data_IF_941098373186
#
_entry.id   IF_941098373186
#
_cell.length_a   1.000
_cell.length_b   1.000
_cell.length_c   1.000
_cell.angle_alpha   90.00
_cell.angle_beta   90.00
_cell.angle_gamma   90.00
#
_symmetry.space_group_name_H-M   'P 1'
#
loop_
_entity.id
_entity.type
_entity.pdbx_description
1 polymer ?
#
# COMPACT_ATOMS: atom_id res chain seq x y z
N UNK A 1 -8.47 43.05 -101.16
CA UNK A 1 -8.17 43.61 -99.57
C UNK A 1 -8.89 43.04 -98.79
N UNK A 2 -10.11 42.77 -98.69
CA UNK A 2 -11.09 42.46 -97.90
C UNK A 2 -10.80 40.53 -96.97
N UNK A 3 -10.47 39.57 -98.04
CA UNK A 3 -10.25 38.45 -97.71
C UNK A 3 -8.94 37.96 -96.75
N UNK A 4 -7.76 38.95 -97.41
CA UNK A 4 -6.27 38.94 -96.78
C UNK A 4 -6.57 39.48 -95.06
N UNK A 5 -7.54 40.50 -94.31
CA UNK A 5 -7.48 41.30 -93.60
C UNK A 5 -8.43 40.30 -92.77
N UNK A 6 -9.20 39.57 -93.02
CA UNK A 6 -10.48 38.13 -92.63
C UNK A 6 -9.44 37.33 -91.90
N UNK A 7 -8.41 36.66 -93.19
CA UNK A 7 -7.65 35.69 -92.51
C UNK A 7 -6.87 35.89 -91.57
N UNK A 8 -6.49 37.21 -91.72
CA UNK A 8 -5.25 37.66 -90.59
C UNK A 8 -5.47 37.52 -89.55
N UNK A 9 -7.08 38.23 -89.39
CA UNK A 9 -7.72 38.56 -87.89
C UNK A 9 -8.10 36.91 -87.39
N UNK A 10 -8.45 36.37 -88.18
CA UNK A 10 -8.93 34.95 -87.89
C UNK A 10 -7.56 34.27 -86.95
N UNK A 11 -6.71 34.14 -88.00
CA UNK A 11 -4.97 33.51 -87.29
C UNK A 11 -5.16 34.20 -86.08
N UNK A 12 -5.14 35.44 -85.97
CA UNK A 12 -5.00 36.32 -84.67
C UNK A 12 -5.70 36.03 -83.66
N UNK A 13 -6.73 35.86 -83.65
CA UNK A 13 -7.87 35.44 -82.79
C UNK A 13 -7.37 34.06 -82.36
N UNK A 14 -7.42 32.60 -83.28
CA UNK A 14 -6.74 31.56 -82.86
C UNK A 14 -5.62 31.40 -82.06
N UNK A 15 -4.56 32.19 -82.77
CA UNK A 15 -3.55 32.44 -81.78
C UNK A 15 -3.73 33.00 -80.25
N UNK A 16 -4.55 33.87 -80.30
CA UNK A 16 -4.76 34.46 -78.74
C UNK A 16 -5.42 33.14 -78.48
N UNK A 17 -6.56 32.34 -78.81
CA UNK A 17 -7.22 31.35 -78.22
C UNK A 17 -6.17 30.21 -77.79
N UNK A 18 -5.53 29.99 -78.43
CA UNK A 18 -4.45 29.06 -78.29
C UNK A 18 -3.11 29.25 -76.87
N UNK A 19 -2.76 30.81 -77.08
CA UNK A 19 -1.84 31.50 -76.00
C UNK A 19 -2.70 31.68 -74.87
N UNK A 20 -4.08 31.53 -74.99
CA UNK A 20 -4.99 31.35 -73.69
C UNK A 20 -5.21 30.02 -73.11
N UNK A 21 -5.00 29.08 -74.10
CA UNK A 21 -5.23 27.62 -73.73
C UNK A 21 -4.26 27.27 -72.80
N UNK A 22 -2.92 27.45 -73.77
CA UNK A 22 -1.72 26.96 -73.17
C UNK A 22 -1.85 27.89 -71.47
N UNK A 23 -1.83 29.43 -71.15
CA UNK A 23 -1.41 29.37 -69.98
C UNK A 23 -2.78 29.13 -69.15
N UNK A 24 -3.79 28.21 -69.33
CA UNK A 24 -4.66 27.59 -68.46
C UNK A 24 -4.47 26.44 -68.83
N UNK A 25 -3.89 25.43 -69.26
CA UNK A 25 -3.03 23.63 -68.93
C UNK A 25 -1.62 24.55 -68.11
N UNK A 26 -1.01 25.70 -67.97
CA UNK A 26 0.09 26.00 -67.29
C UNK A 26 -0.30 26.09 -65.70
N UNK A 27 -1.49 26.92 -65.74
CA UNK A 27 -2.13 27.25 -64.12
C UNK A 27 -2.69 26.14 -63.73
N UNK A 28 -3.57 25.77 -64.58
CA UNK A 28 -3.52 23.60 -63.93
C UNK A 28 -2.90 22.72 -63.54
N UNK A 29 -1.62 22.89 -64.33
CA UNK A 29 -0.67 21.86 -64.15
C UNK A 29 0.44 22.79 -62.69
N UNK A 30 0.40 23.71 -62.54
CA UNK A 30 0.82 24.74 -61.48
C UNK A 30 0.00 24.13 -60.56
N UNK A 31 -1.14 24.36 -60.47
CA UNK A 31 -2.65 24.00 -58.72
C UNK A 31 -2.16 23.05 -58.65
N UNK A 32 -2.13 21.73 -59.19
CA UNK A 32 -1.94 20.41 -59.41
C UNK A 32 -0.77 20.51 -58.35
N UNK A 33 0.74 20.94 -58.98
CA UNK A 33 2.12 20.24 -58.33
C UNK A 33 1.47 20.59 -56.89
N UNK A 34 1.30 21.83 -56.57
CA UNK A 34 1.02 22.61 -55.46
C UNK A 34 0.24 21.94 -54.37
N UNK A 35 -1.23 21.21 -54.65
CA UNK A 35 -1.65 20.47 -54.06
C UNK A 35 -1.47 19.31 -53.83
N UNK A 36 -0.59 18.58 -54.75
CA UNK A 36 -0.35 17.02 -54.20
C UNK A 36 1.34 17.24 -53.68
N UNK A 37 2.02 18.69 -53.24
CA UNK A 37 2.64 18.43 -52.44
C UNK A 37 2.00 19.21 -51.33
N UNK A 38 1.05 19.86 -50.98
CA UNK A 38 0.16 20.04 -49.86
C UNK A 38 0.32 18.71 -49.34
N UNK A 39 -0.43 17.81 -49.92
CA UNK A 39 -1.15 16.14 -49.56
C UNK A 39 0.07 15.72 -49.44
N UNK A 40 1.07 15.69 -50.32
CA UNK A 40 2.20 15.10 -49.47
C UNK A 40 2.89 14.89 -47.85
N UNK A 41 3.01 16.64 -48.13
CA UNK A 41 3.38 17.11 -46.74
C UNK A 41 2.19 17.14 -45.26
N UNK A 42 0.87 17.16 -45.89
CA UNK A 42 0.47 16.64 -44.03
C UNK A 42 0.02 15.24 -44.15
N UNK A 43 0.24 14.42 -45.40
CA UNK A 43 0.75 12.75 -44.84
C UNK A 43 1.68 12.66 -44.37
N UNK A 44 2.89 13.64 -44.91
CA UNK A 44 4.25 12.77 -44.01
C UNK A 44 3.91 13.42 -42.26
N UNK A 45 3.31 14.93 -42.05
CA UNK A 45 3.18 15.10 -40.94
C UNK A 45 1.74 13.80 -39.57
N UNK A 46 0.55 13.49 -40.75
CA UNK A 46 0.10 12.73 -40.02
C UNK A 46 0.78 11.20 -40.09
N UNK A 47 2.00 10.66 -40.46
CA UNK A 47 2.34 10.13 -40.60
C UNK A 47 3.32 9.75 -39.17
N UNK A 48 3.94 11.08 -39.02
CA UNK A 48 4.45 11.18 -37.55
C UNK A 48 3.93 11.29 -36.05
N UNK A 49 2.94 11.68 -36.62
CA UNK A 49 2.24 12.07 -35.39
C UNK A 49 0.85 10.44 -35.08
N UNK A 50 1.07 9.88 -35.96
CA UNK A 50 0.45 8.43 -35.83
C UNK A 50 1.80 7.98 -34.67
N UNK A 51 3.24 7.57 -35.72
CA UNK A 51 4.31 7.09 -35.55
C UNK A 51 3.92 7.40 -34.02
N UNK A 52 4.18 8.88 -33.49
CA UNK A 52 4.19 9.31 -31.82
C UNK A 52 3.08 8.83 -31.32
N UNK A 53 1.96 8.86 -31.45
CA UNK A 53 1.16 7.87 -30.72
C UNK A 53 1.30 6.73 -30.47
N UNK A 54 1.33 5.79 -31.87
CA UNK A 54 2.01 4.42 -31.24
C UNK A 54 3.25 4.06 -29.89
N UNK A 55 4.05 5.01 -30.29
CA UNK A 55 4.99 4.83 -29.47
C UNK A 55 4.73 5.20 -27.84
N UNK A 56 3.66 6.27 -27.71
CA UNK A 56 2.99 6.29 -26.51
C UNK A 56 2.01 5.26 -25.90
N UNK A 57 1.54 4.70 -26.48
CA UNK A 57 0.76 3.54 -26.51
C UNK A 57 1.33 1.90 -26.22
N UNK A 58 2.44 2.05 -26.52
CA UNK A 58 3.20 0.86 -26.08
C UNK A 58 4.24 0.89 -24.99
N UNK A 59 4.93 2.15 -25.03
CA UNK A 59 5.21 2.92 -23.43
C UNK A 59 4.07 2.67 -22.50
N UNK A 60 2.83 3.11 -22.26
CA UNK A 60 1.92 2.91 -21.88
C UNK A 60 1.09 1.85 -21.16
N UNK A 61 1.63 0.84 -22.32
CA UNK A 61 1.28 -1.24 -22.21
C UNK A 61 2.36 -1.09 -21.16
N UNK A 62 3.37 -1.04 -21.80
CA UNK A 62 4.63 -1.44 -20.54
C UNK A 62 4.56 -0.89 -19.37
N UNK A 63 3.80 0.25 -19.07
CA UNK A 63 3.86 0.94 -17.82
C UNK A 63 2.70 -0.28 -17.12
N UNK A 64 1.58 -0.19 -18.00
CA UNK A 64 0.33 -0.66 -17.11
C UNK A 64 0.49 -2.19 -16.47
N UNK A 65 1.41 -3.05 -18.08
CA UNK A 65 2.08 -4.50 -17.24
C UNK A 65 2.89 -4.61 -16.13
N UNK A 66 3.35 -3.36 -15.94
CA UNK A 66 4.25 -3.67 -14.89
C UNK A 66 3.30 -3.23 -13.24
N UNK A 67 2.62 -2.50 -13.79
CA UNK A 67 1.90 -2.00 -12.30
C UNK A 67 0.68 -2.90 -12.06
N UNK A 68 -0.06 -4.20 -12.68
CA UNK A 68 -0.86 -4.65 -13.09
C UNK A 68 0.17 -6.01 -12.47
N UNK A 69 1.34 -6.72 -12.31
CA UNK A 69 2.56 -7.42 -11.91
C UNK A 69 2.90 -6.58 -10.77
N UNK A 70 3.06 -5.39 -10.26
CA UNK A 70 3.27 -5.10 -9.02
C UNK A 70 2.41 -5.16 -8.11
N UNK A 71 0.90 -5.01 -8.37
CA UNK A 71 -0.11 -5.38 -7.74
C UNK A 71 -0.52 -6.60 -6.88
N UNK A 72 -0.35 -7.28 -8.19
CA UNK A 72 -0.40 -9.19 -8.00
C UNK A 72 0.72 -9.38 -6.49
N UNK A 73 1.80 -9.17 -6.95
CA UNK A 73 2.58 -9.18 -6.11
C UNK A 73 2.34 -8.71 -4.45
N UNK A 74 2.06 -7.45 -4.47
CA UNK A 74 1.44 -6.62 -3.57
C UNK A 74 0.33 -7.10 -2.98
N UNK A 75 -0.49 -7.41 -3.56
CA UNK A 75 -1.81 -9.04 -3.22
C UNK A 75 -1.34 -9.77 -2.09
N UNK A 76 0.03 -10.23 -2.77
CA UNK A 76 0.05 -12.38 -2.25
C UNK A 76 0.99 -12.01 -0.88
N UNK A 77 1.62 -10.73 -1.01
CA UNK A 77 2.37 -10.26 0.16
C UNK A 77 1.59 -9.87 1.01
N UNK A 78 0.24 -9.03 1.08
CA UNK A 78 -0.55 -8.49 1.92
C UNK A 78 -1.43 -9.83 2.44
N UNK A 79 -1.44 -10.99 1.87
CA UNK A 79 -2.45 -12.06 2.09
C UNK A 79 -1.68 -12.88 3.40
N UNK A 80 -0.09 -12.85 2.97
CA UNK A 80 0.62 -13.68 3.45
C UNK A 80 0.88 -13.30 4.68
N UNK A 81 1.24 -12.51 5.02
CA UNK A 81 1.15 -11.05 6.40
C UNK A 81 0.19 -11.12 7.19
N UNK A 82 -0.78 -10.85 6.63
CA UNK A 82 -2.12 -11.33 7.16
C UNK A 82 -2.22 -12.94 7.57
N UNK A 83 -1.72 -13.57 7.05
CA UNK A 83 -1.68 -15.64 7.51
C UNK A 83 -1.01 -15.31 8.51
N UNK A 84 0.24 -14.36 8.77
CA UNK A 84 1.17 -14.80 9.42
C UNK A 84 1.19 -14.41 11.00
N UNK A 85 0.30 -12.34 10.87
CA UNK A 85 -0.09 -12.13 11.76
C UNK A 85 -1.53 -12.95 12.37
N UNK A 86 -2.32 -13.85 12.14
CA UNK A 86 -3.16 -14.35 12.51
C UNK A 86 -2.88 -15.21 13.52
N UNK A 87 -2.02 -16.28 12.86
CA UNK A 87 -1.20 -17.00 13.53
C UNK A 87 -0.31 -16.77 14.85
N UNK A 88 0.26 -15.49 14.31
CA UNK A 88 1.31 -14.75 15.74
C UNK A 88 0.23 -14.54 16.62
N UNK A 89 -1.24 -13.89 16.48
CA UNK A 89 -2.49 -13.16 17.36
C UNK A 89 -2.59 -14.85 18.37
N UNK A 90 -3.21 -15.84 17.85
CA UNK A 90 -3.75 -17.07 18.41
C UNK A 90 -2.40 -17.36 19.20
N UNK A 91 -0.71 -17.60 19.21
CA UNK A 91 0.14 -18.27 19.70
C UNK A 91 0.16 -17.64 20.88
N UNK A 92 0.22 -15.73 20.52
CA UNK A 92 0.31 -14.86 22.21
C UNK A 92 -1.10 -15.03 22.57
N UNK A 93 -2.22 -14.81 22.15
CA UNK A 93 -3.30 -16.01 22.84
C UNK A 93 -2.91 -16.99 23.72
N UNK A 94 -2.69 -17.48 23.43
CA UNK A 94 -1.82 -18.97 23.72
C UNK A 94 -1.13 -18.98 25.03
N UNK A 95 0.07 -18.46 24.49
CA UNK A 95 1.07 -17.90 25.26
C UNK A 95 0.71 -16.98 26.82
N UNK A 96 0.23 -16.29 26.55
CA UNK A 96 -1.18 -15.55 27.86
C UNK A 96 -1.69 -16.38 28.49
N UNK A 97 -2.37 -17.09 27.93
CA UNK A 97 -3.06 -18.13 29.00
C UNK A 97 -2.31 -19.08 29.72
N UNK A 98 -1.43 -19.54 29.06
CA UNK A 98 -0.37 -20.86 29.81
C UNK A 98 0.75 -19.47 30.72
N UNK A 99 0.94 -18.52 30.42
CA UNK A 99 1.46 -17.59 31.70
C UNK A 99 0.44 -17.32 32.53
N UNK A 100 -0.56 -17.69 32.33
CA UNK A 100 -1.43 -17.01 33.91
C UNK A 100 -1.60 -17.83 34.32
N UNK A 101 -1.99 -19.57 33.89
CA UNK A 101 -1.98 -20.63 34.64
C UNK A 101 -0.28 -20.84 35.19
N UNK A 102 0.17 -20.95 34.80
CA UNK A 102 1.80 -21.03 35.37
C UNK A 102 2.32 -19.85 36.88
N UNK A 103 1.52 -18.92 36.65
CA UNK A 103 1.86 -17.80 37.56
C UNK A 103 0.63 -18.31 38.57
N UNK A 104 -0.83 -18.70 38.46
CA UNK A 104 -1.49 -19.35 39.09
C UNK A 104 -0.92 -20.61 39.99
N UNK A 105 -0.27 -21.38 39.03
CA UNK A 105 0.25 -22.29 39.95
C UNK A 105 1.34 -22.08 40.66
N UNK A 106 1.98 -21.04 40.37
CA UNK A 106 3.04 -21.08 41.41
C UNK A 106 2.69 -20.28 42.45
N UNK A 107 1.63 -19.37 42.75
CA UNK A 107 1.38 -18.60 43.59
C UNK A 107 0.35 -19.28 44.59
N UNK A 108 -0.25 -20.48 43.74
CA UNK A 108 -1.74 -21.54 44.51
C UNK A 108 -1.26 -21.58 46.03
N UNK A 109 -0.39 -21.78 46.50
CA UNK A 109 -0.34 -21.30 48.01
C UNK A 109 0.22 -20.37 48.81
N UNK A 110 -0.05 -19.50 47.60
CA UNK A 110 0.72 -18.31 48.58
C UNK A 110 -0.91 -17.63 49.25
N UNK A 111 -0.74 -17.07 50.42
CA UNK A 111 -1.23 -16.08 51.46
C UNK A 111 -0.90 -14.69 51.71
N UNK A 112 -2.16 -13.74 51.44
CA UNK A 112 -1.99 -12.28 51.35
C UNK A 112 -2.18 -11.97 52.69
N UNK A 113 -1.99 -11.74 53.63
CA UNK A 113 -2.38 -11.06 54.62
C UNK A 113 -2.38 -9.84 54.86
N UNK A 114 -3.26 -8.59 54.91
CA UNK A 114 -3.39 -7.18 54.62
C UNK A 114 -4.17 -7.05 56.17
N UNK A 115 -3.65 -5.24 56.66
CA UNK A 115 -4.25 -5.03 58.12
C UNK A 115 -3.19 -5.12 59.08
N UNK A 116 -2.22 -6.11 59.18
CA UNK A 116 -1.09 -6.30 60.04
C UNK A 116 0.02 -4.58 60.25
N UNK A 117 -0.07 -4.13 61.50
CA UNK A 117 1.01 -2.65 62.08
C UNK A 117 2.41 -3.91 61.40
N UNK A 118 3.25 -3.00 60.84
CA UNK A 118 4.37 -3.13 60.73
C UNK A 118 5.31 -3.50 61.69
N UNK A 119 6.51 -4.47 61.69
CA UNK A 119 7.62 -4.89 62.02
C UNK A 119 6.57 -5.88 63.63
N UNK A 120 5.80 -6.02 63.04
CA UNK A 120 4.87 -6.79 64.46
C UNK A 120 5.43 -8.52 64.13
N UNK A 121 5.38 -8.66 63.33
CA UNK A 121 6.36 -10.21 63.23
C UNK A 121 7.45 -10.39 63.88
N UNK A 122 8.49 -9.55 64.14
CA UNK A 122 9.51 -9.56 64.49
C UNK A 122 11.28 -10.42 63.54
N UNK A 123 11.76 -11.04 64.44
CA UNK A 123 13.03 -11.76 63.38
C UNK A 123 12.35 -12.81 63.10
N UNK A 124 11.31 -13.48 63.42
CA UNK A 124 10.94 -15.03 62.82
C UNK A 124 9.97 -14.75 62.46
N UNK A 125 9.65 -13.94 60.92
CA UNK A 125 8.25 -14.15 60.46
C UNK A 125 7.54 -15.49 60.29
N UNK A 126 8.02 -16.52 59.57
CA UNK A 126 7.72 -17.61 59.74
C UNK A 126 6.91 -18.37 60.63
N UNK A 127 7.71 -18.52 61.99
CA UNK A 127 7.26 -18.94 63.19
C UNK A 127 5.79 -17.87 63.36
N UNK A 128 6.21 -16.61 63.51
CA UNK A 128 4.87 -15.88 64.26
C UNK A 128 3.72 -15.97 62.88
N UNK A 129 3.75 -16.02 62.01
CA UNK A 129 2.72 -16.21 60.75
C UNK A 129 1.70 -18.14 60.98
N UNK A 130 3.09 -18.82 61.36
CA UNK A 130 2.35 -20.13 61.82
C UNK A 130 1.42 -20.12 63.22
N UNK A 131 2.26 -19.59 63.95
CA UNK A 131 1.40 -19.44 65.39
C UNK A 131 -0.07 -18.72 65.14
N UNK A 132 0.04 -17.86 64.52
CA UNK A 132 -1.10 -16.31 64.15
C UNK A 132 -2.33 -17.19 63.26
N UNK A 133 -1.88 -18.08 62.34
CA UNK A 133 -2.51 -18.70 61.14
C UNK A 133 -3.43 -19.94 62.30
N UNK A 134 -2.33 -20.30 63.35
CA UNK A 134 -3.61 -21.37 64.29
C UNK A 134 -4.17 -20.54 65.36
N UNK A 135 -3.87 -19.49 65.75
CA UNK A 135 -4.89 -18.85 66.85
C UNK A 135 -6.01 -18.51 66.19
N UNK A 136 -5.89 -18.15 65.02
CA UNK A 136 -6.84 -17.57 64.56
C UNK A 136 -8.14 -18.16 63.60
N UNK A 137 -7.67 -19.13 62.94
CA UNK A 137 -8.49 -20.08 62.18
C UNK A 137 -9.05 -21.23 63.08
N UNK A 138 -8.38 -21.58 64.38
CA UNK A 138 -8.57 -22.42 65.58
C UNK A 138 -8.41 -24.14 64.92
N UNK A 139 -8.65 -24.85 65.68
CA UNK A 139 -7.75 -26.33 65.94
C UNK A 139 -9.10 -27.32 65.15
N UNK A 140 -10.25 -26.47 64.84
CA UNK A 140 -11.42 -27.33 64.11
C UNK A 140 -10.91 -26.68 62.97
N UNK A 141 -9.60 -25.91 62.44
CA UNK A 141 -9.70 -25.39 60.46
C UNK A 141 -8.90 -26.29 60.80
N UNK A 142 -7.64 -26.00 61.83
CA UNK A 142 -5.96 -26.54 61.46
C UNK A 142 -5.54 -27.30 62.40
N UNK A 143 -5.34 -28.45 62.55
CA UNK A 143 -4.94 -29.78 63.73
C UNK A 143 -3.59 -29.52 64.59
N UNK A 144 -2.64 -28.57 63.64
CA UNK A 144 -1.74 -27.84 64.31
C UNK A 144 -0.77 -26.86 63.47
N UNK A 145 0.07 -25.99 64.30
CA UNK A 145 0.45 -24.59 63.66
C UNK A 145 1.22 -24.99 62.34
N UNK A 146 0.66 -24.70 61.19
CA UNK A 146 0.81 -24.71 59.52
C UNK A 146 2.20 -24.45 59.20
N UNK A 147 2.65 -25.49 58.53
CA UNK A 147 4.46 -25.04 58.12
C UNK A 147 4.29 -24.29 56.83
N UNK A 148 5.43 -23.23 57.11
CA UNK A 148 5.40 -22.00 56.43
C UNK A 148 7.01 -22.28 55.47
N UNK A 149 7.25 -22.75 54.72
CA UNK A 149 8.63 -22.43 53.33
C UNK A 149 8.71 -20.72 53.09
N UNK A 150 8.17 -20.21 53.41
CA UNK A 150 8.84 -18.79 53.50
C UNK A 150 7.38 -17.86 53.90
N UNK A 151 7.79 -16.60 54.92
CA UNK A 151 6.93 -15.56 55.46
C UNK A 151 7.90 -14.11 55.24
N UNK A 152 7.36 -13.46 54.46
CA UNK A 152 8.00 -11.93 53.96
C UNK A 152 6.73 -10.39 53.58
N UNK A 153 7.39 -9.65 54.58
CA UNK A 153 6.26 -8.42 53.67
C UNK A 153 6.31 -8.19 52.55
N UNK A 154 5.71 -7.44 51.71
CA UNK A 154 6.02 -7.07 50.33
C UNK A 154 6.71 -6.04 50.54
N UNK A 155 7.63 -5.80 49.04
CA UNK A 155 8.65 -4.76 48.98
C UNK A 155 8.03 -3.39 48.88
N UNK A 156 7.07 -2.83 49.42
CA UNK A 156 6.46 -1.86 49.44
C UNK A 156 7.40 -0.59 50.71
N UNK A 157 7.02 0.08 50.25
CA UNK A 157 7.39 1.63 51.37
C UNK A 157 6.97 1.24 52.60
N UNK A 158 7.42 1.60 53.97
CA UNK A 158 7.05 1.35 55.27
C UNK A 158 5.65 2.66 54.81
N UNK A 159 4.22 2.15 55.25
CA UNK A 159 3.19 3.77 55.15
C UNK A 159 3.57 4.67 55.96
N UNK A 160 3.39 5.67 55.61
CA UNK A 160 3.79 7.09 56.64
C UNK A 160 2.06 7.23 57.75
N UNK A 161 2.62 7.47 58.78
CA UNK A 161 2.00 7.34 60.17
C UNK A 161 0.42 7.91 60.34
#
# INVERSE_FOLDING_TARGET
MSKSRKRDREREEAANISAFTAALTDKLAETKAELLAEIKDTYSKYEMKLNAVQATVDDHTTCITGLERSADVTSTDVTDIQAKLSDLVADNAKLKAKVLDLEGRSRRNNIRIVGLPEDVEGSRPTAFFSQLLFEVLGADTLPSPPRLDRAHCTLAAKPWP
#
